data_IF_379391333948
#
_entry.id   IF_379391333948
#
_cell.length_a   1.000
_cell.length_b   1.000
_cell.length_c   1.000
_cell.angle_alpha   90.00
_cell.angle_beta   90.00
_cell.angle_gamma   90.00
#
_symmetry.space_group_name_H-M   'P 1'
#
loop_
_entity.id
_entity.type
_entity.pdbx_description
1 polymer ?
#
# COMPACT_ATOMS: atom_id res chain seq x y z
N UNK A 1 14.28 -10.48 6.01
CA UNK A 1 12.87 -11.08 5.71
C UNK A 1 12.78 -10.91 4.13
N UNK A 2 13.68 -10.29 3.39
CA UNK A 2 13.47 -10.10 1.94
C UNK A 2 14.85 -11.28 1.07
N UNK A 3 16.01 -11.86 2.16
CA UNK A 3 16.64 -13.00 1.66
C UNK A 3 15.80 -14.50 1.98
N UNK A 4 14.94 -14.64 2.66
CA UNK A 4 14.02 -15.57 3.10
C UNK A 4 13.15 -16.11 1.73
N UNK A 5 12.73 -14.79 1.32
CA UNK A 5 11.30 -15.22 0.48
C UNK A 5 12.65 -15.30 -1.53
N UNK A 6 11.81 -15.69 -2.03
CA UNK A 6 12.08 -16.25 -3.66
C UNK A 6 11.97 -14.54 -4.35
N UNK A 7 12.99 -14.38 -5.17
CA UNK A 7 13.33 -13.39 -5.87
C UNK A 7 12.01 -13.54 -7.21
N UNK A 8 11.58 -11.83 -7.56
CA UNK A 8 10.94 -12.08 -8.55
C UNK A 8 11.12 -12.26 -9.94
N UNK A 9 10.40 -13.22 -10.73
CA UNK A 9 11.21 -13.96 -11.71
C UNK A 9 11.54 -12.94 -13.00
N UNK A 10 10.15 -11.79 -12.78
CA UNK A 10 10.40 -10.52 -13.93
C UNK A 10 11.49 -9.20 -13.02
N UNK A 11 12.09 -9.54 -11.88
CA UNK A 11 12.33 -8.40 -11.58
C UNK A 11 11.44 -7.23 -11.28
N UNK A 12 10.85 -7.15 -10.89
CA UNK A 12 9.90 -6.25 -10.93
C UNK A 12 9.46 -6.44 -9.24
N UNK A 13 9.66 -5.05 -8.49
CA UNK A 13 8.61 -4.95 -7.54
C UNK A 13 8.16 -3.55 -7.00
N UNK A 14 6.50 -3.87 -6.86
CA UNK A 14 5.79 -2.88 -6.53
C UNK A 14 6.09 -2.06 -5.24
N UNK A 15 6.39 -0.72 -5.07
CA UNK A 15 6.68 -0.32 -3.63
C UNK A 15 4.96 0.64 -3.58
N UNK A 16 4.49 0.34 -2.59
CA UNK A 16 2.77 0.67 -1.98
C UNK A 16 2.62 1.72 -0.68
N UNK A 17 2.12 2.56 -0.98
CA UNK A 17 1.79 3.77 0.13
C UNK A 17 1.03 3.88 0.08
N UNK A 18 -0.09 3.36 1.42
CA UNK A 18 -1.53 4.25 1.94
C UNK A 18 -1.44 4.84 3.27
N UNK A 19 -2.67 5.48 3.52
CA UNK A 19 -2.54 5.95 5.11
C UNK A 19 -3.47 4.96 5.59
N UNK A 20 -3.37 4.55 7.15
CA UNK A 20 -4.37 4.54 7.78
C UNK A 20 -4.91 5.08 9.60
N UNK A 21 -6.04 5.01 9.84
CA UNK A 21 -5.98 5.43 11.18
C UNK A 21 -5.96 4.14 12.24
N UNK A 22 -5.13 3.92 13.75
CA UNK A 22 -5.36 3.20 14.51
C UNK A 22 -6.77 4.04 15.54
N UNK A 23 -7.38 3.38 15.86
CA UNK A 23 -8.59 4.34 16.88
C UNK A 23 -8.18 4.71 18.28
N UNK A 24 -8.66 5.99 18.77
CA UNK A 24 -7.74 5.79 20.05
C UNK A 24 -9.09 6.84 20.69
N UNK A 25 -9.34 6.24 22.09
CA UNK A 25 -10.66 6.63 22.38
C UNK A 25 -10.04 7.74 23.73
N UNK A 26 -8.76 7.43 24.03
CA UNK A 26 -7.96 8.85 24.83
C UNK A 26 -8.30 10.34 24.50
N UNK A 27 -9.38 10.77 25.15
CA UNK A 27 -9.48 12.49 24.83
C UNK A 27 -8.44 13.18 24.98
N UNK A 28 -7.23 13.22 25.71
CA UNK A 28 -6.00 13.77 25.48
C UNK A 28 -5.11 12.85 25.09
N UNK A 29 -4.46 12.75 23.66
CA UNK A 29 -3.45 11.86 23.23
C UNK A 29 -2.48 12.71 22.26
N UNK A 30 -1.15 13.28 22.83
CA UNK A 30 -0.36 14.22 22.21
C UNK A 30 -0.53 14.14 19.96
N UNK A 31 -0.34 12.52 19.85
CA UNK A 31 -0.77 11.95 18.37
C UNK A 31 -1.62 11.87 18.22
N UNK A 32 -3.10 12.13 18.68
CA UNK A 32 -4.33 11.77 17.90
C UNK A 32 -4.48 12.82 17.27
N UNK A 33 -4.87 12.54 16.44
CA UNK A 33 -6.04 13.75 15.32
C UNK A 33 -7.65 13.62 14.89
N UNK A 34 -8.17 14.40 14.84
CA UNK A 34 -9.85 14.58 14.80
C UNK A 34 -10.01 14.80 13.66
N UNK A 35 -10.39 13.50 12.59
CA UNK A 35 -10.29 13.75 11.49
C UNK A 35 -11.79 12.61 10.71
N UNK A 36 -12.60 13.24 9.37
CA UNK A 36 -13.60 12.74 9.09
C UNK A 36 -13.34 11.91 8.05
N UNK A 37 -13.75 10.89 8.13
CA UNK A 37 -13.30 9.60 7.14
C UNK A 37 -14.76 9.42 6.37
N UNK A 38 -14.43 8.89 4.83
CA UNK A 38 -15.71 9.19 4.04
C UNK A 38 -16.49 8.06 4.95
N UNK A 39 -15.82 6.44 5.25
CA UNK A 39 -17.27 5.82 5.92
C UNK A 39 -17.68 5.87 7.55
N UNK A 40 -17.66 6.99 8.33
CA UNK A 40 -17.98 7.40 9.03
C UNK A 40 -18.87 8.51 9.10
N UNK A 41 -20.47 8.52 9.74
CA UNK A 41 -20.94 9.38 9.59
C UNK A 41 -20.65 10.94 10.55
N UNK A 42 -19.29 10.85 11.13
CA UNK A 42 -19.08 11.46 11.83
C UNK A 42 -17.27 12.03 12.04
N UNK A 43 -16.95 12.79 13.12
CA UNK A 43 -15.42 12.64 13.34
C UNK A 43 -15.12 11.35 14.10
N UNK A 44 -13.96 10.80 13.64
CA UNK A 44 -12.96 9.91 13.86
C UNK A 44 -11.90 10.61 14.98
N UNK A 45 -11.80 9.99 16.05
CA UNK A 45 -10.57 10.54 16.55
C UNK A 45 -9.52 9.47 16.34
N UNK A 46 -8.41 9.66 16.36
CA UNK A 46 -7.38 8.53 15.83
C UNK A 46 -5.92 8.78 15.42
N UNK A 47 -5.14 7.67 15.17
CA UNK A 47 -3.30 7.95 14.64
C UNK A 47 -3.38 7.77 13.72
N UNK A 48 -2.92 9.15 12.39
CA UNK A 48 -3.30 8.52 11.36
C UNK A 48 -1.32 7.65 11.34
N UNK A 49 -1.38 6.24 10.36
CA UNK A 49 -0.18 6.28 9.73
C UNK A 49 -0.21 5.84 8.27
N UNK A 50 0.88 6.30 7.93
CA UNK A 50 1.40 5.78 7.16
C UNK A 50 2.06 4.55 6.77
N UNK A 51 1.61 3.75 6.17
CA UNK A 51 2.42 2.02 5.73
C UNK A 51 3.31 1.77 4.36
N UNK A 52 4.00 1.91 3.89
CA UNK A 52 5.10 1.35 3.07
C UNK A 52 5.24 -0.10 3.17
N UNK A 53 4.33 -0.54 1.68
CA UNK A 53 4.70 -2.26 1.67
C UNK A 53 5.08 -2.62 0.45
N UNK A 54 6.09 -3.52 0.59
CA UNK A 54 6.99 -3.95 -1.19
C UNK A 54 6.27 -5.04 -1.11
N UNK A 55 5.86 -5.31 -2.54
CA UNK A 55 5.06 -6.50 -3.27
C UNK A 55 6.02 -7.02 -4.53
N UNK A 56 5.56 -8.22 -4.91
CA UNK A 56 5.98 -9.02 -5.65
C UNK A 56 5.06 -9.99 -5.59
N UNK A 57 4.83 -11.16 -6.58
CA UNK A 57 4.15 -12.59 -6.75
C UNK A 57 3.22 -11.93 -5.88
N UNK A 58 2.90 -12.92 -5.21
CA UNK A 58 1.74 -13.30 -3.72
C UNK A 58 2.28 -12.49 -2.58
N UNK A 59 3.60 -11.76 -2.54
CA UNK A 59 4.62 -11.45 -1.30
C UNK A 59 3.90 -9.77 -0.99
N UNK A 60 3.09 -9.83 0.16
CA UNK A 60 2.57 -8.59 1.09
C UNK A 60 4.03 -7.88 2.04
N UNK A 61 4.79 -7.45 2.02
CA UNK A 61 5.60 -7.39 2.81
C UNK A 61 5.99 -5.79 3.59
N UNK A 62 5.04 -5.48 4.84
CA UNK A 62 5.38 -3.85 5.36
C UNK A 62 6.59 -3.74 5.80
N UNK A 63 7.38 -2.29 5.05
CA UNK A 63 8.79 -2.60 5.07
C UNK A 63 9.26 -1.29 5.70
N UNK A 64 8.28 -0.49 6.06
CA UNK A 64 8.46 0.88 6.55
C UNK A 64 6.46 1.04 7.37
N UNK A 65 7.02 2.22 8.60
CA UNK A 65 5.24 3.26 8.86
C UNK A 65 6.16 4.37 9.48
N UNK A 66 5.18 5.25 9.14
CA UNK A 66 5.20 6.53 9.82
C UNK A 66 4.08 6.77 10.49
N UNK A 67 4.17 7.74 11.58
CA UNK A 67 3.12 8.11 12.15
C UNK A 67 3.00 9.50 12.15
N UNK A 68 2.13 10.28 11.38
CA UNK A 68 1.76 11.01 10.87
C UNK A 68 1.06 11.98 12.20
N UNK A 69 1.83 12.80 12.51
CA UNK A 69 1.80 13.98 14.14
C UNK A 69 0.52 14.87 14.06
N UNK A 70 0.34 15.58 14.92
CA UNK A 70 -0.98 16.93 14.66
C UNK A 70 -0.27 17.95 14.13
N UNK A 71 -0.79 18.54 13.54
CA UNK A 71 -0.10 20.01 13.04
C UNK A 71 0.65 20.81 13.87
N UNK A 72 0.12 20.97 15.59
CA UNK A 72 0.42 21.40 16.68
C UNK A 72 1.84 20.81 17.33
N UNK A 73 1.63 19.64 17.11
CA UNK A 73 2.99 18.87 17.37
C UNK A 73 4.48 19.33 16.97
N UNK A 74 5.60 19.30 17.94
CA UNK A 74 6.85 19.37 17.30
C UNK A 74 7.21 18.43 16.29
N UNK A 75 7.88 19.01 15.51
CA UNK A 75 8.36 17.96 13.89
C UNK A 75 7.18 17.51 12.70
N UNK A 76 6.24 18.81 13.55
CA UNK A 76 4.67 17.71 12.19
C UNK A 76 5.14 18.31 10.71
N UNK A 77 4.83 16.99 10.10
CA UNK A 77 5.29 16.88 8.87
C UNK A 77 3.80 16.34 8.12
N UNK A 78 3.78 16.68 6.50
CA UNK A 78 2.73 16.60 5.81
C UNK A 78 2.86 15.00 5.25
N UNK A 79 1.75 14.28 4.99
CA UNK A 79 2.14 12.78 4.74
C UNK A 79 3.21 12.88 3.55
N UNK A 80 2.51 13.54 2.65
CA UNK A 80 3.49 13.34 1.47
C UNK A 80 5.05 13.77 1.72
N UNK A 81 5.52 14.84 2.65
CA UNK A 81 6.90 14.60 2.98
C UNK A 81 7.37 13.50 3.55
N UNK A 82 6.63 13.25 4.72
CA UNK A 82 6.98 11.94 5.40
C UNK A 82 7.18 11.30 4.13
N UNK A 83 6.28 9.94 3.39
CA UNK A 83 6.46 9.38 2.21
C UNK A 83 7.99 9.98 1.21
N UNK A 84 7.76 11.10 1.27
CA UNK A 84 9.30 11.39 0.09
C UNK A 84 10.75 11.03 1.07
N UNK A 85 10.80 10.87 2.58
CA UNK A 85 11.68 10.33 3.61
C UNK A 85 11.72 9.04 3.38
N UNK A 86 10.57 8.28 3.72
CA UNK A 86 10.31 6.50 3.56
C UNK A 86 11.35 6.46 2.02
N UNK A 87 10.84 6.94 0.71
CA UNK A 87 11.03 6.70 -0.47
C UNK A 87 12.67 7.00 -0.31
N UNK A 88 13.08 7.95 -0.05
CA UNK A 88 14.55 8.28 0.06
C UNK A 88 15.31 7.66 0.92
N UNK A 89 15.21 6.74 2.01
CA UNK A 89 15.51 5.84 3.12
C UNK A 89 15.37 4.37 2.55
N UNK A 90 14.57 4.25 0.96
CA UNK A 90 14.14 3.10 -0.10
C UNK A 90 15.31 2.35 -0.18
N UNK A 91 15.87 1.01 0.17
CA UNK A 91 16.91 0.67 -0.76
C UNK A 91 16.14 -0.78 -1.28
N UNK A 92 15.62 -0.71 -2.79
CA UNK A 92 15.74 -2.19 -3.37
C UNK A 92 16.18 -3.58 -3.36
N UNK A 93 15.42 -4.29 -3.05
CA UNK A 93 16.22 -5.69 -2.79
C UNK A 93 17.09 -5.70 -4.22
N UNK A 94 18.52 -6.59 -3.66
CA UNK A 94 19.65 -6.33 -5.18
C UNK A 94 19.17 -7.34 -6.35
N UNK A 95 18.01 -7.82 -6.18
CA UNK A 95 17.78 -8.94 -7.37
C UNK A 95 16.80 -7.91 -7.58
N UNK A 96 16.30 -6.66 -7.55
CA UNK A 96 14.88 -6.33 -8.16
C UNK A 96 15.51 -5.42 -8.97
N UNK A 97 15.20 -5.22 -10.31
CA UNK A 97 15.75 -4.83 -11.40
C UNK A 97 14.90 -3.22 -11.79
N UNK A 98 13.63 -3.38 -11.49
CA UNK A 98 12.26 -2.57 -11.61
C UNK A 98 11.90 -2.23 -10.62
N UNK A 99 11.47 -1.17 -9.90
CA UNK A 99 10.86 -0.40 -8.80
C UNK A 99 9.64 0.38 -9.46
N UNK A 100 8.01 0.16 -9.29
CA UNK A 100 7.00 0.52 -9.20
C UNK A 100 5.90 1.27 -8.36
N UNK A 101 6.27 2.51 -7.90
CA UNK A 101 5.96 3.06 -7.02
C UNK A 101 3.95 3.42 -7.28
N UNK A 102 3.35 2.54 -6.30
CA UNK A 102 1.62 2.70 -6.57
C UNK A 102 1.43 3.41 -5.32
N UNK A 103 0.28 4.32 -5.85
CA UNK A 103 -0.41 5.54 -4.56
C UNK A 103 -1.33 5.97 -5.37
N UNK A 104 -2.72 6.07 -3.91
CA UNK A 104 -3.87 7.16 -4.38
C UNK A 104 -3.46 8.94 -4.68
N UNK A 105 -4.74 9.10 -5.27
CA UNK A 105 -4.71 10.79 -5.64
C UNK A 105 -4.10 11.71 -4.46
N UNK A 106 -3.91 11.22 -3.03
CA UNK A 106 -3.28 11.71 -2.16
C UNK A 106 -2.02 11.93 -1.63
N UNK A 107 -1.02 11.04 -2.58
CA UNK A 107 0.34 10.97 -2.47
C UNK A 107 1.17 11.41 -3.86
N UNK A 108 0.80 12.09 -5.13
CA UNK A 108 1.28 12.25 -6.18
C UNK A 108 1.00 13.67 -6.05
N UNK A 109 2.54 14.22 -5.32
CA UNK A 109 2.69 15.94 -5.77
C UNK A 109 4.18 15.70 -6.37
N UNK A 110 4.42 17.07 -7.07
CA UNK A 110 5.78 17.68 -8.34
C UNK A 110 7.03 17.06 -7.00
N UNK A 111 6.89 17.14 -6.46
CA UNK A 111 8.49 16.60 -5.74
C UNK A 111 8.42 15.18 -5.40
N UNK A 112 7.12 14.44 -5.23
CA UNK A 112 6.83 12.97 -5.30
C UNK A 112 7.41 12.15 -6.76
N UNK A 113 6.51 13.03 -7.35
CA UNK A 113 6.78 12.42 -9.01
C UNK A 113 8.49 12.54 -9.43
N UNK A 114 9.17 13.85 -8.87
CA UNK A 114 10.19 14.18 -9.57
C UNK A 114 11.50 13.06 -8.83
N UNK A 115 11.19 12.95 -7.20
CA UNK A 115 12.07 12.45 -6.83
C UNK A 115 12.13 10.48 -7.65
N UNK A 116 11.07 10.35 -7.35
CA UNK A 116 10.67 8.66 -7.99
C UNK A 116 11.43 9.20 -9.51
N UNK A 117 11.06 9.84 -10.28
CA UNK A 117 12.24 9.81 -11.14
C UNK A 117 13.61 9.91 -11.19
N UNK A 118 14.03 10.80 -10.44
CA UNK A 118 15.53 11.13 -9.72
C UNK A 118 16.04 9.67 -9.00
N UNK A 119 15.47 8.57 -8.43
CA UNK A 119 15.82 7.56 -8.13
C UNK A 119 16.09 6.37 -9.19
N UNK A 120 15.35 6.31 -10.63
CA UNK A 120 15.42 5.55 -11.66
C UNK A 120 13.67 4.93 -11.43
N UNK A 121 13.28 5.20 -11.08
CA UNK A 121 11.85 4.70 -10.25
C UNK A 121 10.74 4.81 -11.05
N UNK A 122 9.85 3.80 -11.63
CA UNK A 122 8.72 3.95 -12.56
C UNK A 122 7.34 4.47 -11.07
N UNK A 123 6.78 5.27 -11.70
CA UNK A 123 5.40 5.25 -10.92
C UNK A 123 3.90 5.03 -11.38
N UNK A 124 2.94 4.22 -10.93
CA UNK A 124 1.82 4.07 -11.39
C UNK A 124 0.90 4.50 -10.02
N UNK A 125 0.15 6.12 -10.51
CA UNK A 125 -0.73 6.86 -9.30
C UNK A 125 -1.87 7.14 -10.09
N UNK A 126 -2.71 7.60 -9.09
CA UNK A 126 -4.13 8.45 -9.65
C UNK A 126 -3.91 9.75 -9.08
N UNK A 127 -4.22 10.65 -10.17
CA UNK A 127 -4.03 11.93 -9.91
C UNK A 127 -5.39 12.86 -9.26
N UNK A 128 -5.15 13.86 -8.85
CA UNK A 128 -6.30 14.77 -8.98
C UNK A 128 -6.84 15.23 -9.79
N UNK A 129 -7.78 16.10 -10.25
CA UNK A 129 -8.33 16.77 -11.24
C UNK A 129 -7.62 18.36 -11.56
N UNK A 130 -7.17 18.78 -10.73
CA UNK A 130 -6.29 19.97 -10.27
C UNK A 130 -5.39 20.06 -10.74
N UNK A 131 -4.40 18.92 -11.50
CA UNK A 131 -3.11 18.89 -11.99
C UNK A 131 -3.57 19.39 -13.45
N UNK A 132 -2.25 20.44 -14.01
CA UNK A 132 -2.31 20.99 -14.91
C UNK A 132 -1.26 20.54 -16.16
N UNK A 133 -1.39 20.67 -17.30
CA UNK A 133 -0.76 19.83 -18.52
C UNK A 133 0.06 21.42 -18.65
N UNK A 134 1.43 21.30 -19.59
CA UNK A 134 2.07 22.24 -19.41
C UNK A 134 1.90 23.50 -19.80
N UNK A 135 0.96 23.54 -20.98
CA UNK A 135 -0.22 24.35 -21.16
C UNK A 135 -0.79 25.37 -20.29
N UNK A 136 -0.99 24.78 -19.16
CA UNK A 136 -1.83 25.30 -18.22
C UNK A 136 -3.20 25.18 -18.20
N UNK A 137 -3.40 24.13 -18.93
CA UNK A 137 -5.02 23.34 -19.13
C UNK A 137 -4.96 22.36 -17.80
N UNK A 138 -6.35 22.65 -17.25
CA UNK A 138 -6.64 21.12 -15.88
C UNK A 138 -7.01 19.68 -16.48
N UNK A 139 -6.38 18.43 -15.70
CA UNK A 139 -7.34 17.41 -16.09
C UNK A 139 -8.44 17.22 -15.92
N UNK A 140 -9.27 18.36 -15.26
CA UNK A 140 -10.41 17.92 -15.08
C UNK A 140 -11.13 18.64 -16.68
N UNK A 141 -10.55 19.86 -16.92
CA UNK A 141 -10.84 20.07 -18.41
C UNK A 141 -10.78 19.33 -19.88
N UNK A 142 -9.85 18.90 -19.56
CA UNK A 142 -9.28 17.68 -20.31
C UNK A 142 -10.57 16.32 -20.49
N UNK A 143 -10.58 15.79 -19.08
CA UNK A 143 -11.64 14.76 -19.40
C UNK A 143 -12.97 15.23 -19.32
N UNK A 144 -13.47 16.40 -19.17
CA UNK A 144 -14.78 16.81 -19.65
C UNK A 144 -15.10 16.82 -20.99
N UNK A 145 -14.14 17.09 -21.88
CA UNK A 145 -14.34 17.67 -22.90
C UNK A 145 -14.17 16.33 -24.32
N UNK A 146 -13.23 15.00 -23.63
CA UNK A 146 -12.99 14.47 -24.28
C UNK A 146 -14.26 13.39 -24.41
N UNK A 147 -14.33 13.08 -25.92
CA UNK A 147 -15.64 12.51 -26.75
C UNK A 147 -15.76 10.92 -26.26
N UNK A 148 -16.80 10.21 -25.77
CA UNK A 148 -17.34 8.97 -25.54
C UNK A 148 -16.47 8.12 -26.43
N UNK A 149 -16.64 8.37 -27.40
CA UNK A 149 -16.51 7.46 -28.32
C UNK A 149 -14.66 6.91 -28.18
N UNK A 150 -13.74 7.73 -27.78
CA UNK A 150 -12.79 7.31 -27.42
C UNK A 150 -11.91 6.55 -26.49
N UNK A 151 -12.94 5.98 -26.09
CA UNK A 151 -13.10 5.47 -24.84
C UNK A 151 -13.01 3.64 -25.31
N UNK A 152 -12.27 3.32 -25.26
CA UNK A 152 -12.24 1.12 -25.42
C UNK A 152 -12.32 0.59 -24.29
N UNK A 153 -12.89 -0.73 -24.80
CA UNK A 153 -13.08 -1.63 -23.89
C UNK A 153 -11.23 -2.35 -23.64
N UNK A 154 -11.37 -2.19 -21.99
CA UNK A 154 -9.98 -2.63 -21.57
C UNK A 154 -10.11 -3.85 -20.49
N UNK A 155 -9.41 -5.10 -20.37
CA UNK A 155 -10.00 -5.75 -19.53
C UNK A 155 -8.52 -6.89 -18.87
N UNK A 156 -8.38 -6.92 -17.56
CA UNK A 156 -7.77 -7.78 -17.11
C UNK A 156 -8.28 -9.12 -16.25
N UNK A 157 -7.42 -10.10 -15.76
CA UNK A 157 -7.91 -10.88 -14.97
C UNK A 157 -7.18 -10.94 -13.63
N UNK A 158 -7.54 -10.03 -12.80
CA UNK A 158 -6.86 -10.08 -11.52
C UNK A 158 -6.24 -11.50 -10.69
N UNK A 159 -7.40 -12.39 -10.80
CA UNK A 159 -7.68 -13.73 -9.62
C UNK A 159 -7.97 -14.34 -11.29
N UNK A 160 -7.79 -15.94 -11.17
CA UNK A 160 -7.71 -16.95 -12.21
C UNK A 160 -9.58 -16.86 -12.08
N UNK A 161 -10.20 -16.93 -13.09
CA UNK A 161 -11.46 -16.69 -13.33
C UNK A 161 -12.29 -15.65 -13.29
N UNK A 162 -11.46 -14.54 -12.59
CA UNK A 162 -12.46 -13.30 -12.77
C UNK A 162 -11.95 -12.24 -13.33
N UNK A 163 -12.44 -11.99 -14.91
CA UNK A 163 -12.21 -10.97 -15.57
C UNK A 163 -12.65 -9.53 -15.16
N UNK A 164 -11.98 -8.64 -14.94
CA UNK A 164 -12.46 -7.35 -14.83
C UNK A 164 -12.68 -6.31 -16.06
N UNK A 165 -13.28 -5.70 -16.59
CA UNK A 165 -13.67 -4.81 -17.65
C UNK A 165 -14.16 -3.47 -17.40
N UNK A 166 -13.23 -2.61 -17.72
CA UNK A 166 -12.91 -1.09 -17.84
C UNK A 166 -13.10 -0.43 -19.12
N UNK A 167 -13.76 0.56 -19.45
CA UNK A 167 -13.29 1.64 -20.85
C UNK A 167 -12.47 2.42 -20.38
N UNK A 168 -11.54 2.84 -20.95
CA UNK A 168 -10.17 3.11 -20.90
C UNK A 168 -9.69 4.27 -22.31
N UNK A 169 -9.28 5.32 -21.61
CA UNK A 169 -8.65 5.69 -22.54
C UNK A 169 -7.21 6.34 -22.52
N UNK A 170 -6.06 6.18 -23.16
CA UNK A 170 -4.85 6.25 -23.12
C UNK A 170 -4.27 7.55 -23.96
N UNK A 171 -3.41 8.13 -23.27
CA UNK A 171 -2.52 9.08 -24.11
C UNK A 171 -1.40 9.69 -23.39
N UNK A 172 -0.35 10.34 -24.67
CA UNK A 172 0.81 10.72 -24.00
C UNK A 172 0.82 12.36 -23.90
N UNK A 173 1.13 12.63 -22.51
CA UNK A 173 0.75 13.98 -22.33
C UNK A 173 2.06 14.91 -21.27
N UNK A 174 2.22 16.41 -21.65
CA UNK A 174 3.28 16.92 -20.94
C UNK A 174 2.79 17.57 -19.93
N UNK A 175 2.51 17.13 -18.31
CA UNK A 175 2.50 17.83 -17.14
C UNK A 175 3.36 18.75 -16.80
N UNK A 176 2.93 19.99 -16.48
CA UNK A 176 3.98 21.16 -15.80
C UNK A 176 4.36 20.77 -14.56
N UNK A 177 5.70 20.92 -15.05
CA UNK A 177 6.41 20.64 -13.86
C UNK A 177 7.22 18.57 -14.18
N UNK A 178 6.49 18.31 -14.40
CA UNK A 178 7.02 17.10 -14.42
C UNK A 178 7.21 16.34 -15.47
N UNK A 179 7.43 17.06 -17.08
CA UNK A 179 7.48 16.64 -18.32
C UNK A 179 6.44 15.76 -18.81
N UNK A 180 6.89 14.56 -19.95
CA UNK A 180 5.82 13.81 -20.70
C UNK A 180 5.76 12.35 -19.63
N UNK A 181 4.62 12.22 -19.94
CA UNK A 181 3.50 10.85 -18.74
C UNK A 181 2.95 10.66 -19.96
N UNK A 182 2.38 9.17 -19.11
CA UNK A 182 1.03 8.57 -19.87
C UNK A 182 0.18 8.69 -19.00
N UNK A 183 -1.16 9.10 -19.30
CA UNK A 183 -2.21 9.38 -18.80
C UNK A 183 -3.33 8.02 -19.17
N UNK A 184 -3.93 7.45 -18.35
CA UNK A 184 -4.75 6.74 -18.67
C UNK A 184 -6.29 6.92 -17.95
N UNK A 185 -6.96 7.26 -18.30
CA UNK A 185 -8.69 7.43 -18.19
C UNK A 185 -9.30 6.21 -17.87
N UNK A 186 -10.04 5.86 -16.94
CA UNK A 186 -10.45 4.96 -16.73
C UNK A 186 -12.23 5.29 -16.19
N UNK A 187 -13.07 4.68 -16.62
CA UNK A 187 -14.15 4.26 -16.20
C UNK A 187 -14.98 2.67 -15.96
N UNK A 188 -15.63 2.58 -15.03
CA UNK A 188 -16.57 1.01 -15.18
C UNK A 188 -17.70 1.49 -16.39
N UNK A 189 -17.66 2.45 -16.42
CA UNK A 189 -19.01 2.12 -17.35
C UNK A 189 -18.68 3.11 -18.42
N UNK A 190 -19.03 3.01 -19.84
CA UNK A 190 -18.62 3.94 -21.01
C UNK A 190 -19.75 4.89 -20.81
N UNK A 191 -20.68 5.08 -20.09
CA UNK A 191 -21.25 6.34 -20.02
C UNK A 191 -21.27 6.69 -18.79
N UNK A 192 -20.75 6.22 -18.14
CA UNK A 192 -20.10 6.92 -16.52
C UNK A 192 -19.82 8.42 -17.16
N UNK A 193 -20.26 9.43 -16.08
CA UNK A 193 -19.69 10.98 -16.25
C UNK A 193 -18.23 11.42 -16.15
N UNK A 194 -17.92 12.07 -16.62
CA UNK A 194 -16.44 12.72 -16.65
C UNK A 194 -16.02 12.41 -14.66
N UNK A 195 -17.04 13.31 -13.70
CA UNK A 195 -16.52 13.22 -12.43
C UNK A 195 -16.06 11.92 -12.12
N UNK A 196 -17.40 10.52 -12.74
CA UNK A 196 -16.62 9.05 -12.20
C UNK A 196 -15.51 8.70 -13.20
N UNK A 197 -14.70 9.56 -13.90
CA UNK A 197 -13.68 9.18 -14.54
C UNK A 197 -12.28 9.09 -13.35
N UNK A 198 -12.04 7.96 -13.60
CA UNK A 198 -10.22 7.84 -12.63
C UNK A 198 -9.07 8.15 -13.67
N UNK A 199 -8.03 9.02 -13.25
CA UNK A 199 -7.02 9.47 -14.26
C UNK A 199 -6.12 8.91 -13.19
N UNK A 200 -5.32 8.20 -13.92
CA UNK A 200 -3.48 7.32 -14.07
C UNK A 200 -2.74 8.14 -15.01
N UNK A 201 -2.00 7.96 -13.58
CA UNK A 201 -0.65 8.72 -14.63
C UNK A 201 0.72 7.54 -15.10
N UNK A 202 1.42 7.40 -15.49
CA UNK A 202 2.67 6.58 -15.20
C UNK A 202 3.59 6.96 -16.19
N UNK A 203 4.98 6.92 -15.62
CA UNK A 203 6.58 7.43 -16.68
C UNK A 203 6.84 5.88 -17.07
N UNK A 204 6.13 5.05 -17.52
CA UNK A 204 6.48 3.29 -17.38
C UNK A 204 6.97 3.57 -19.04
N UNK A 205 7.87 3.33 -19.74
CA UNK A 205 7.85 3.49 -20.93
C UNK A 205 6.77 2.15 -21.86
N UNK A 206 6.27 2.99 -23.00
CA UNK A 206 5.17 1.84 -23.54
C UNK A 206 4.08 1.13 -23.40
N UNK A 207 3.81 1.67 -21.76
CA UNK A 207 2.82 1.30 -20.96
C UNK A 207 1.34 1.28 -21.80
N UNK A 208 0.74 0.26 -21.74
CA UNK A 208 -0.46 0.26 -22.60
C UNK A 208 -1.71 0.19 -21.14
N UNK A 209 -2.88 0.35 -21.59
CA UNK A 209 -4.11 1.07 -20.52
C UNK A 209 -4.55 -0.49 -19.71
N UNK A 210 -3.95 -1.10 -20.03
CA UNK A 210 -4.41 -2.30 -19.51
C UNK A 210 -3.32 -3.03 -18.88
N UNK A 211 -1.88 -2.59 -18.79
CA UNK A 211 -1.31 -2.96 -18.05
C UNK A 211 -1.07 -1.63 -16.66
N UNK A 212 -0.89 0.06 -16.93
CA UNK A 212 -1.92 0.75 -15.80
C UNK A 212 -2.43 0.64 -14.83
N UNK A 213 -4.11 -0.33 -15.68
CA UNK A 213 -4.84 -0.18 -14.86
C UNK A 213 -5.06 -1.34 -13.75
N UNK A 214 -3.60 -2.48 -14.33
CA UNK A 214 -3.88 -3.43 -13.69
C UNK A 214 -2.60 -3.48 -12.20
N UNK A 215 -1.57 -2.46 -12.75
CA UNK A 215 -0.51 -2.13 -11.90
C UNK A 215 -1.59 -1.75 -10.77
N UNK A 216 -2.08 -0.09 -10.87
CA UNK A 216 -2.94 -0.05 -10.25
C UNK A 216 -3.73 0.09 -9.38
N UNK A 217 -4.28 -1.75 -9.81
CA UNK A 217 -5.74 -2.34 -9.14
C UNK A 217 -4.71 -2.80 -8.29
N UNK A 218 -3.55 -3.59 -7.51
CA UNK A 218 -2.36 -3.95 -6.59
C UNK A 218 -2.48 -2.60 -5.71
N UNK A 219 -3.02 -1.83 -5.80
CA UNK A 219 -3.09 -0.69 -4.70
C UNK A 219 -3.68 -1.02 -3.53
N UNK A 220 -4.91 -2.12 -3.98
CA UNK A 220 -5.71 -2.49 -2.82
C UNK A 220 -5.13 -3.34 -2.41
N UNK A 221 -3.95 -4.05 -2.31
CA UNK A 221 -3.05 -5.36 -1.95
C UNK A 221 -2.39 -4.31 -0.45
N UNK A 222 -2.14 -2.89 -0.13
CA UNK A 222 -2.14 -2.70 1.04
C UNK A 222 -3.41 -2.36 1.76
N UNK A 223 -4.08 -2.71 0.92
CA UNK A 223 -5.37 -2.22 2.23
C UNK A 223 -6.03 -3.73 2.69
N UNK A 224 -5.71 -4.63 2.08
CA UNK A 224 -5.67 -6.25 2.84
C UNK A 224 -4.74 -6.00 3.64
N UNK A 225 -3.50 -5.84 3.53
CA UNK A 225 -2.47 -5.86 4.35
C UNK A 225 -3.03 -5.17 5.80
N UNK A 226 -3.03 -3.77 5.51
CA UNK A 226 -3.74 -3.15 6.45
C UNK A 226 -4.87 -3.46 7.18
N UNK A 227 -5.91 -4.51 6.97
CA UNK A 227 -6.35 -5.01 7.20
C UNK A 227 -6.41 -6.38 8.32
N UNK A 228 -5.45 -6.96 7.58
CA UNK A 228 -4.81 -8.40 8.42
C UNK A 228 -3.58 -7.47 9.83
N UNK A 229 -3.07 -6.14 9.31
CA UNK A 229 -2.14 -5.99 10.51
C UNK A 229 -3.65 -5.54 11.12
N UNK A 230 -4.62 -5.08 11.30
CA UNK A 230 -5.41 -4.57 12.70
C UNK A 230 -6.30 -6.10 13.06
N UNK A 231 -6.21 -6.81 12.69
CA UNK A 231 -7.52 -8.23 12.67
C UNK A 231 -6.24 -9.17 13.51
N UNK A 232 -5.55 -8.97 12.84
CA UNK A 232 -4.53 -10.74 13.19
C UNK A 232 -3.28 -10.23 14.27
N UNK A 233 -2.69 -9.10 13.99
CA UNK A 233 -1.44 -8.84 14.49
C UNK A 233 -1.68 -7.43 15.81
N UNK A 234 -2.87 -6.85 16.18
CA UNK A 234 -3.53 -6.09 16.84
C UNK A 234 -2.88 -4.78 16.68
N UNK A 235 -2.72 -4.03 15.55
CA UNK A 235 -2.14 -2.56 15.14
C UNK A 235 -3.23 -1.70 15.62
N UNK A 236 -4.71 -2.48 15.77
CA UNK A 236 -5.46 -1.51 16.62
C UNK A 236 -5.92 -1.56 18.05
N UNK A 237 -4.97 -2.71 18.73
CA UNK A 237 -6.02 -3.01 19.71
C UNK A 237 -5.35 -2.31 21.17
N UNK A 238 -3.54 -1.93 20.81
CA UNK A 238 -3.42 -1.21 21.91
C UNK A 238 -3.82 0.19 22.13
N UNK A 239 -4.15 0.18 23.51
CA UNK A 239 -5.07 1.63 23.71
C UNK A 239 -4.29 2.11 24.99
N UNK A 240 -3.63 1.17 25.24
CA UNK A 240 -2.88 1.25 27.25
C UNK A 240 -1.94 2.56 27.29
N UNK A 241 -1.67 3.62 26.26
CA UNK A 241 -0.24 4.61 26.68
C UNK A 241 -0.64 5.67 26.27
N UNK A 242 -0.40 6.97 26.20
CA UNK A 242 -0.20 7.66 25.95
C UNK A 242 1.22 8.25 24.94
N UNK A 243 2.47 7.57 25.69
CA UNK A 243 3.53 7.96 25.70
C UNK A 243 4.15 7.48 23.59
N UNK A 244 4.18 8.55 22.78
CA UNK A 244 4.32 8.30 21.48
C UNK A 244 5.29 7.16 21.28
N UNK A 245 6.29 7.05 21.62
CA UNK A 245 7.93 5.98 21.75
C UNK A 245 7.02 4.88 22.30
N UNK A 246 6.31 4.99 23.12
CA UNK A 246 5.32 3.33 23.17
C UNK A 246 4.48 2.91 22.34
N UNK A 247 3.50 3.80 21.72
CA UNK A 247 2.81 3.63 20.67
C UNK A 247 3.54 3.56 19.48
N UNK A 248 4.58 4.43 18.89
CA UNK A 248 5.52 3.78 17.63
C UNK A 248 6.07 2.18 17.86
N UNK A 249 6.30 1.81 19.15
CA UNK A 249 6.96 0.53 19.59
C UNK A 249 5.57 -0.31 19.04
N UNK A 250 4.60 -0.33 19.80
CA UNK A 250 3.27 -1.19 19.46
C UNK A 250 2.72 -1.15 17.89
N UNK A 251 3.34 0.18 17.02
CA UNK A 251 3.41 -0.45 16.05
C UNK A 251 4.10 -1.50 15.00
N UNK A 252 5.43 -0.82 15.61
CA UNK A 252 6.43 -1.92 15.28
C UNK A 252 6.33 -3.15 15.11
N UNK A 253 5.86 -3.48 16.53
CA UNK A 253 5.11 -5.04 17.19
C UNK A 253 4.80 -5.43 16.08
N UNK A 254 3.69 -4.83 15.62
CA UNK A 254 2.19 -5.46 14.98
C UNK A 254 2.58 -6.10 13.34
N UNK A 255 4.16 -4.89 12.89
CA UNK A 255 4.34 -5.17 11.86
C UNK A 255 5.91 -6.57 12.16
N UNK A 256 6.11 -6.58 12.52
CA UNK A 256 6.94 -7.71 12.98
C UNK A 256 6.26 -8.54 13.35
N UNK A 257 5.74 -8.80 14.32
CA UNK A 257 4.54 -9.99 14.19
C UNK A 257 4.16 -10.83 13.05
N UNK A 258 3.80 -9.63 12.05
CA UNK A 258 3.48 -10.09 10.74
C UNK A 258 4.10 -10.54 9.84
N UNK A 259 5.42 -9.52 9.81
CA UNK A 259 6.15 -10.21 9.24
C UNK A 259 7.05 -11.98 9.78
N UNK A 260 6.83 -12.16 10.92
CA UNK A 260 7.10 -13.78 11.53
C UNK A 260 6.15 -14.35 10.83
N UNK A 261 4.95 -13.83 10.73
CA UNK A 261 3.68 -14.45 10.21
C UNK A 261 4.15 -15.10 9.08
N UNK A 262 4.97 -14.19 7.88
CA UNK A 262 5.13 -14.26 6.79
C UNK A 262 6.18 -15.31 6.59
N UNK A 263 6.98 -15.22 7.43
CA UNK A 263 8.31 -15.68 7.60
C UNK A 263 7.84 -17.48 7.95
N UNK A 264 7.23 -18.08 8.86
CA UNK A 264 6.83 -18.99 9.23
C UNK A 264 5.99 -19.53 7.97
N UNK A 265 5.13 -19.07 6.95
CA UNK A 265 4.44 -19.48 5.83
C UNK A 265 5.02 -20.01 4.70
N UNK A 266 6.54 -19.41 4.51
CA UNK A 266 6.83 -19.51 3.56
C UNK A 266 8.23 -20.60 3.68
N UNK A 267 8.99 -20.63 5.02
CA UNK A 267 10.28 -20.92 5.72
C UNK A 267 9.51 -22.35 6.58
N UNK A 268 8.64 -21.83 7.29
CA UNK A 268 8.84 -22.93 8.37
C UNK A 268 7.74 -23.93 7.99
N UNK A 269 6.78 -24.11 7.47
CA UNK A 269 5.62 -24.63 7.16
C UNK A 269 5.01 -24.28 5.64
N UNK A 270 5.18 -24.90 4.96
CA UNK A 270 5.25 -25.34 3.15
C UNK A 270 3.50 -25.29 3.20
N UNK A 271 2.52 -24.90 3.31
CA UNK A 271 1.37 -24.73 3.24
C UNK A 271 0.93 -24.77 1.83
N UNK A 272 -0.14 -26.34 1.45
CA UNK A 272 -0.54 -25.98 0.27
C UNK A 272 -1.61 -25.26 -0.23
N UNK A 273 -2.47 -24.51 -1.33
CA UNK A 273 -3.51 -23.54 -1.23
C UNK A 273 -3.17 -22.37 -0.88
N UNK A 274 -4.67 -22.02 -0.78
CA UNK A 274 -4.99 -20.36 -0.20
C UNK A 274 -4.90 -20.10 0.96
N UNK A 275 -4.09 -19.21 1.47
CA UNK A 275 -3.76 -19.14 3.05
C UNK A 275 -4.43 -17.49 3.34
N UNK A 276 -5.46 -17.65 4.30
CA UNK A 276 -5.39 -16.08 4.87
C UNK A 276 -4.79 -15.78 6.41
N UNK A 277 -3.97 -14.61 7.08
CA UNK A 277 -3.57 -14.27 7.92
C UNK A 277 -3.94 -15.20 9.19
N UNK A 278 -5.18 -15.05 9.10
CA UNK A 278 -6.11 -15.51 10.29
C UNK A 278 -5.12 -17.46 10.48
N UNK A 279 -5.80 -17.61 9.51
CA UNK A 279 -5.58 -19.44 9.25
C UNK A 279 -4.22 -19.83 9.90
N UNK A 280 -3.52 -18.15 8.95
CA UNK A 280 -1.64 -18.92 9.62
C UNK A 280 -1.34 -18.48 11.02
N UNK A 281 -2.53 -17.33 11.70
CA UNK A 281 -1.97 -17.27 13.20
C UNK A 281 -2.69 -18.54 13.89
N UNK A 282 -3.51 -18.91 13.36
CA UNK A 282 -4.12 -20.23 14.13
C UNK A 282 -3.02 -21.13 13.97
N UNK A 283 -2.81 -21.71 12.93
CA UNK A 283 -1.65 -22.63 12.26
C UNK A 283 -0.41 -22.39 13.51
N UNK A 284 0.61 -21.23 13.27
CA UNK A 284 1.40 -21.07 14.09
C UNK A 284 1.59 -21.43 15.72
N UNK A 285 -0.23 -20.68 16.26
CA UNK A 285 -0.27 -20.95 17.56
C UNK A 285 -0.22 -22.45 17.83
N UNK A 286 -0.81 -23.30 17.53
CA UNK A 286 -0.76 -24.69 16.98
C UNK A 286 0.37 -25.01 17.51
N UNK A 287 1.04 -25.23 16.33
CA UNK A 287 2.59 -25.60 16.33
C UNK A 287 3.51 -25.17 17.02
N UNK A 288 3.55 -23.84 18.24
CA UNK A 288 3.91 -23.21 18.81
C UNK A 288 3.01 -24.04 19.87
N UNK A 289 2.38 -24.84 20.57
CA UNK A 289 1.62 -25.53 21.36
C UNK A 289 2.32 -26.91 21.30
N UNK A 290 2.42 -27.44 20.20
CA UNK A 290 2.57 -28.70 20.01
C UNK A 290 4.26 -28.53 20.55
N UNK A 291 5.18 -27.82 19.87
CA UNK A 291 6.56 -28.09 20.30
C UNK A 291 6.70 -27.67 21.58
N UNK A 292 5.93 -27.05 22.77
CA UNK A 292 6.13 -26.79 23.70
C UNK A 292 5.56 -28.34 24.79
N UNK A 293 4.52 -29.11 23.79
CA UNK A 293 4.49 -30.04 24.91
C UNK A 293 5.60 -31.06 24.36
N UNK A 294 5.60 -31.23 23.47
CA UNK A 294 7.10 -31.84 23.42
C UNK A 294 9.11 -32.01 24.20
N UNK A 295 8.50 -30.62 24.02
CA UNK A 295 9.41 -29.81 24.91
C UNK A 295 9.63 -30.46 26.49
N UNK A 296 8.09 -30.23 26.87
CA UNK A 296 8.12 -30.43 28.05
C UNK A 296 8.10 -32.37 28.83
N UNK A 297 7.85 -32.50 27.29
CA UNK A 297 7.97 -34.47 27.82
C UNK A 297 9.12 -34.36 27.53
N UNK A 298 10.32 -34.34 26.78
CA UNK A 298 11.38 -34.61 27.10
C UNK A 298 12.33 -34.09 28.10
N UNK A 299 11.70 -32.92 28.68
CA UNK A 299 12.61 -32.93 30.19
C UNK A 299 11.93 -33.58 31.37
N UNK A 300 10.74 -34.39 30.88
CA UNK A 300 9.98 -35.03 32.04
C UNK A 300 10.63 -36.76 31.70
N UNK A 301 10.90 -36.94 30.55
CA UNK A 301 11.38 -38.28 30.41
C UNK A 301 12.98 -38.32 30.92
N UNK A 302 13.40 -37.21 31.06
CA UNK A 302 15.15 -36.84 31.25
C UNK A 302 15.49 -36.80 32.65
N UNK A 303 14.17 -36.76 33.76
CA UNK A 303 14.27 -36.60 35.03
C UNK A 303 13.88 -37.73 35.48
N UNK A 304 13.24 -38.73 35.24
CA UNK A 304 12.63 -40.26 35.10
C UNK A 304 13.59 -41.38 34.84
N UNK A 305 14.51 -40.81 34.07
CA UNK A 305 16.08 -41.66 33.45
C UNK A 305 17.14 -40.95 34.40
#
# INVERSE_FOLDING_TARGET
MLQVLPPAQDGVVLLIVDGTYKEKTAKKHPLVKKARLDAYSGYFRGLPILIVMLQWGPYRIPIDFEIVRPKTAPHYQRPNALFRQMLQAFVPPAWAQTVIVVADAGFPAKDTLRLIQKRGFFFVMSLARTWKFADNHTLKNWVTHLPKHLYRKTWFTPVPQKRRIYWSYIDRKCLRHIGDVTLVLSKKRRNDSPKQTKILVTNLPEATAQQVIALYTRRWDVELLIKELKSVTGLGQAQVTKHPERVERSVALSLMAYLLLIRFRYRDIPLQGPWSAFTLKRNFAWHVAQQQIEHTVRLNLKKAA
#
